data_IF_666499053083
#
_entry.id   IF_666499053083
#
_cell.length_a   1.000
_cell.length_b   1.000
_cell.length_c   1.000
_cell.angle_alpha   90.00
_cell.angle_beta   90.00
_cell.angle_gamma   90.00
#
_symmetry.space_group_name_H-M   'P 1'
#
loop_
_entity.id
_entity.type
_entity.pdbx_description
1 polymer ?
#
# COMPACT_ATOMS: atom_id res chain seq x y z
N UNK A 1 37.66 35.29 -48.54
CA UNK A 1 37.92 34.02 -47.99
C UNK A 1 37.64 34.08 -46.47
N UNK A 2 35.81 33.69 -45.70
CA UNK A 2 36.05 33.67 -44.49
C UNK A 2 36.19 32.26 -44.35
N UNK A 3 35.89 32.49 -42.75
CA UNK A 3 34.82 31.67 -41.93
C UNK A 3 34.65 32.65 -40.14
N UNK A 4 33.65 33.31 -39.40
CA UNK A 4 33.33 33.71 -39.00
C UNK A 4 33.55 32.50 -37.68
N UNK A 5 33.90 32.46 -36.17
CA UNK A 5 33.79 31.64 -35.54
C UNK A 5 32.50 31.99 -33.95
N UNK A 6 31.30 31.70 -34.31
CA UNK A 6 30.31 31.75 -33.28
C UNK A 6 30.22 30.55 -32.24
N UNK A 7 30.13 31.29 -30.98
CA UNK A 7 29.66 30.87 -29.84
C UNK A 7 28.28 30.07 -29.52
N UNK A 8 28.33 29.04 -29.66
CA UNK A 8 26.96 28.60 -29.19
C UNK A 8 26.76 27.84 -28.22
N UNK A 9 26.23 29.41 -27.20
CA UNK A 9 25.43 28.53 -25.42
C UNK A 9 23.94 27.80 -25.64
N UNK A 10 24.46 26.56 -25.33
CA UNK A 10 23.22 25.30 -25.22
C UNK A 10 22.31 25.80 -23.99
N UNK A 11 21.76 26.89 -23.80
CA UNK A 11 20.59 26.83 -23.13
C UNK A 11 20.06 25.38 -22.28
N UNK A 12 19.89 24.64 -21.61
CA UNK A 12 19.52 23.92 -21.39
C UNK A 12 18.40 24.10 -20.34
N UNK A 13 17.36 23.57 -21.35
CA UNK A 13 15.75 23.55 -20.74
C UNK A 13 15.63 22.96 -19.59
N UNK A 14 15.54 23.33 -18.03
CA UNK A 14 14.60 22.42 -17.30
C UNK A 14 13.30 22.30 -16.87
N UNK A 15 13.09 21.01 -17.42
CA UNK A 15 11.46 20.98 -17.19
C UNK A 15 10.80 20.70 -16.32
N UNK A 16 10.03 21.47 -15.57
CA UNK A 16 9.38 21.35 -14.21
C UNK A 16 9.20 20.05 -14.31
N UNK A 17 9.38 19.09 -13.39
CA UNK A 17 8.67 18.44 -13.15
C UNK A 17 7.51 18.75 -12.00
N UNK A 18 5.86 18.68 -12.83
CA UNK A 18 4.79 19.00 -12.15
C UNK A 18 4.98 17.38 -11.25
N UNK A 19 5.46 17.98 -9.66
CA UNK A 19 4.56 16.62 -8.73
C UNK A 19 3.20 17.33 -8.41
N UNK A 20 2.55 16.44 -9.44
CA UNK A 20 1.28 16.17 -8.93
C UNK A 20 0.46 15.97 -7.19
N UNK A 21 0.15 16.59 -7.17
CA UNK A 21 -0.28 16.79 -5.40
C UNK A 21 -1.42 15.74 -5.74
N UNK A 22 -1.09 14.82 -4.90
CA UNK A 22 -2.47 13.45 -4.49
C UNK A 22 -3.15 14.26 -3.94
N UNK A 23 -4.58 14.51 -5.38
CA UNK A 23 -5.80 14.86 -4.76
C UNK A 23 -6.06 14.63 -3.68
N UNK A 24 -6.70 15.59 -2.57
CA UNK A 24 -7.09 14.82 -1.02
C UNK A 24 -7.93 13.93 -1.36
N UNK A 25 -8.28 12.83 -1.16
CA UNK A 25 -9.56 11.84 -1.30
C UNK A 25 -10.50 12.37 -0.24
N UNK A 26 -11.97 12.67 -0.43
CA UNK A 26 -12.55 13.05 0.30
C UNK A 26 -13.19 11.95 1.43
N UNK A 27 -13.42 12.55 2.41
CA UNK A 27 -14.05 11.56 3.79
C UNK A 27 -14.94 11.06 3.25
N UNK A 28 -15.03 9.72 3.32
CA UNK A 28 -16.07 8.56 3.24
C UNK A 28 -16.07 8.54 1.62
N UNK A 29 -15.74 8.90 0.93
CA UNK A 29 -15.85 8.64 -0.69
C UNK A 29 -14.05 7.09 -1.37
N UNK A 30 -15.20 6.12 -1.24
CA UNK A 30 -14.25 5.22 -1.92
C UNK A 30 -13.27 5.32 -3.37
N UNK A 31 -11.90 5.29 -2.66
CA UNK A 31 -10.82 5.44 -4.12
C UNK A 31 -9.81 4.23 -4.19
N UNK A 32 -10.22 3.48 -5.46
CA UNK A 32 -9.14 2.42 -6.11
C UNK A 32 -7.95 3.45 -6.25
N UNK A 33 -6.78 2.70 -5.51
CA UNK A 33 -5.67 2.98 -5.72
C UNK A 33 -4.89 2.11 -6.67
N UNK A 34 -4.25 1.06 -6.75
CA UNK A 34 -3.80 -0.30 -7.53
C UNK A 34 -4.41 -1.32 -7.31
N UNK A 35 -4.19 -2.53 -8.14
CA UNK A 35 -4.37 -3.40 -7.97
C UNK A 35 -3.15 -4.32 -7.95
N UNK A 36 -2.63 -5.60 -7.44
CA UNK A 36 -1.85 -6.54 -7.26
C UNK A 36 -2.09 -7.74 -7.50
N UNK A 37 -1.33 -8.26 -8.30
CA UNK A 37 -1.67 -9.81 -8.32
C UNK A 37 -0.18 -10.59 -7.91
N UNK A 38 -0.23 -12.14 -7.48
CA UNK A 38 0.66 -12.92 -6.76
C UNK A 38 1.56 -13.69 -8.00
N UNK A 39 2.85 -13.34 -7.96
CA UNK A 39 3.06 -14.91 -8.80
C UNK A 39 2.70 -16.40 -8.39
N UNK A 40 2.50 -17.30 -9.21
CA UNK A 40 2.17 -18.52 -9.29
C UNK A 40 3.37 -19.30 -8.45
N UNK A 41 2.84 -20.22 -7.45
CA UNK A 41 2.78 -20.73 -6.38
C UNK A 41 3.81 -19.72 -4.85
N UNK A 42 3.69 -18.17 -5.45
CA UNK A 42 3.82 -17.23 -4.24
C UNK A 42 3.32 -17.78 -3.22
N UNK A 43 3.83 -17.79 -1.91
CA UNK A 43 2.56 -17.84 -0.35
C UNK A 43 1.75 -16.39 -0.13
N UNK A 44 0.52 -16.66 0.36
CA UNK A 44 0.10 -15.62 0.95
C UNK A 44 1.01 -14.43 1.49
N UNK A 45 1.91 -14.79 2.80
CA UNK A 45 2.87 -13.87 3.24
C UNK A 45 3.96 -13.23 2.26
N UNK A 46 4.31 -14.13 1.55
CA UNK A 46 5.57 -13.57 0.22
C UNK A 46 4.40 -12.83 -0.81
N UNK A 47 3.58 -12.54 -0.97
CA UNK A 47 2.67 -12.27 -1.80
C UNK A 47 2.32 -10.43 -0.98
N UNK A 48 2.05 -10.86 0.45
CA UNK A 48 1.35 -9.18 1.10
C UNK A 48 3.33 -8.83 1.64
N UNK A 49 4.20 -9.63 2.01
CA UNK A 49 5.57 -8.76 2.12
C UNK A 49 5.57 -8.30 0.94
N UNK A 50 6.05 -8.62 -0.35
CA UNK A 50 6.54 -8.03 -1.86
C UNK A 50 5.57 -6.56 -1.91
N UNK A 51 4.28 -6.65 -1.81
CA UNK A 51 2.98 -5.55 -2.02
C UNK A 51 3.58 -4.29 -1.09
N UNK A 52 4.20 -4.76 0.39
CA UNK A 52 4.20 -3.51 1.22
C UNK A 52 4.61 -2.48 1.42
N UNK A 53 5.87 -2.42 0.35
CA UNK A 53 6.57 -1.05 0.36
C UNK A 53 5.67 0.08 -0.01
N UNK A 54 4.68 -0.67 -1.49
CA UNK A 54 3.99 0.28 -2.41
C UNK A 54 2.27 0.81 -1.60
N UNK A 55 2.02 -0.46 -1.02
CA UNK A 55 0.55 -0.45 -0.31
C UNK A 55 1.16 1.04 0.90
N UNK A 56 2.23 0.81 1.41
CA UNK A 56 2.59 1.69 2.20
C UNK A 56 2.69 3.08 2.17
N UNK A 57 2.95 3.21 0.35
CA UNK A 57 3.45 4.75 -0.33
C UNK A 57 2.37 4.81 -0.67
N UNK A 58 1.33 4.20 -1.15
CA UNK A 58 -0.11 4.65 -1.35
C UNK A 58 -0.89 5.13 -0.31
N UNK A 59 -1.01 4.47 1.00
CA UNK A 59 -1.34 5.38 2.68
C UNK A 59 -0.67 6.36 2.57
N UNK A 60 0.53 6.65 2.56
CA UNK A 60 1.51 8.22 2.73
C UNK A 60 1.00 9.30 2.19
N UNK A 61 0.93 8.54 0.83
CA UNK A 61 0.37 9.35 -0.50
C UNK A 61 -0.60 9.90 -0.38
N UNK A 62 -2.00 9.14 0.23
CA UNK A 62 -2.84 9.47 0.31
C UNK A 62 -3.34 10.22 1.44
N UNK A 63 -2.43 10.19 2.54
CA UNK A 63 -2.69 10.25 4.22
C UNK A 63 -3.95 9.73 4.97
N UNK A 64 -3.97 8.73 4.26
CA UNK A 64 -5.22 7.36 4.79
C UNK A 64 -4.63 6.19 4.94
N UNK A 65 -5.70 5.54 5.98
CA UNK A 65 -5.61 3.93 6.38
C UNK A 65 -5.95 3.54 4.58
N UNK A 66 -5.22 2.62 3.98
CA UNK A 66 -5.25 1.70 2.75
C UNK A 66 -5.83 0.25 3.03
N UNK A 67 -6.96 0.17 2.59
CA UNK A 67 -7.22 -1.70 2.86
C UNK A 67 -7.81 -2.47 1.12
N UNK A 68 -7.79 -3.64 1.59
CA UNK A 68 -8.37 -4.50 0.58
C UNK A 68 -8.98 -5.93 0.64
N UNK A 69 -9.32 -6.41 -0.09
CA UNK A 69 -9.60 -8.29 0.20
C UNK A 69 -8.67 -8.95 -1.09
N UNK A 70 -8.31 -9.74 -0.32
CA UNK A 70 -7.37 -10.88 -0.96
C UNK A 70 -7.89 -12.13 -1.36
N UNK A 71 -8.34 -12.00 -2.73
CA UNK A 71 -9.36 -12.87 -3.50
C UNK A 71 -8.09 -14.22 -3.75
N UNK A 72 -8.83 -15.28 -4.29
CA UNK A 72 -8.40 -16.63 -5.55
C UNK A 72 -7.57 -17.47 -3.94
N UNK A 73 -7.22 -18.75 -4.14
CA UNK A 73 -6.42 -19.89 -3.48
C UNK A 73 -4.84 -19.76 -3.83
N UNK A 74 -4.62 -19.13 -4.60
CA UNK A 74 -3.29 -18.88 -5.85
C UNK A 74 -3.60 -19.23 -7.31
N UNK A 75 -3.21 -17.93 -7.98
CA UNK A 75 -2.80 -16.78 -7.65
C UNK A 75 -3.71 -16.31 -6.88
N UNK A 76 -3.07 -14.69 -6.08
CA UNK A 76 -3.92 -14.16 -5.55
C UNK A 76 -4.02 -12.51 -5.77
N UNK A 77 -5.29 -12.16 -6.02
CA UNK A 77 -5.32 -10.75 -6.23
C UNK A 77 -5.87 -10.10 -5.34
N UNK A 78 -5.33 -8.60 -5.41
CA UNK A 78 -5.99 -7.84 -4.81
C UNK A 78 -5.84 -6.68 -5.05
N UNK A 79 -7.48 -5.83 -4.87
CA UNK A 79 -7.69 -4.10 -4.95
C UNK A 79 -7.09 -3.54 -3.80
N UNK A 80 -6.38 -2.83 -3.45
CA UNK A 80 -5.96 -1.58 -3.00
C UNK A 80 -7.20 -0.36 -3.34
N UNK A 81 -7.50 -0.04 -2.27
CA UNK A 81 -8.17 1.60 -1.86
C UNK A 81 -8.22 1.69 -0.45
N UNK A 82 -8.99 3.48 -0.46
CA UNK A 82 -9.57 4.17 0.38
C UNK A 82 -10.60 4.47 1.16
N UNK A 83 -10.94 4.95 1.97
CA UNK A 83 -12.33 5.85 2.06
C UNK A 83 -11.99 6.82 2.69
N UNK A 84 -10.88 7.83 2.41
CA UNK A 84 -10.32 8.56 2.90
C UNK A 84 -10.45 9.24 4.42
N UNK A 85 -10.20 8.24 5.31
CA UNK A 85 -10.19 8.05 6.62
C UNK A 85 -8.67 7.90 6.94
N UNK A 86 -8.25 8.34 8.13
CA UNK A 86 -7.10 7.97 8.69
C UNK A 86 -6.72 6.91 9.73
N UNK A 87 -7.92 6.32 10.20
CA UNK A 87 -8.52 5.73 11.02
C UNK A 87 -8.82 4.42 10.81
N UNK A 88 -9.24 4.32 9.75
CA UNK A 88 -10.24 3.15 9.30
C UNK A 88 -10.35 3.00 7.44
N UNK A 89 -10.27 1.84 7.11
CA UNK A 89 -10.95 1.66 5.91
C UNK A 89 -11.51 0.45 5.49
N UNK A 90 -12.73 0.42 5.41
CA UNK A 90 -13.96 -0.69 5.28
C UNK A 90 -13.67 -1.51 4.14
N UNK A 91 -13.28 -3.21 4.94
CA UNK A 91 -13.31 -4.52 3.99
C UNK A 91 -14.49 -5.03 4.18
N UNK A 92 -15.05 -5.91 2.98
CA UNK A 92 -15.94 -6.59 2.79
C UNK A 92 -15.98 -8.00 3.84
N UNK A 93 -17.15 -7.93 4.69
CA UNK A 93 -17.39 -9.21 5.34
C UNK A 93 -17.32 -10.30 5.09
N UNK A 94 -16.49 -11.24 4.73
CA UNK A 94 -16.46 -12.49 4.07
C UNK A 94 -15.15 -13.06 4.31
N UNK A 95 -15.27 -14.71 4.07
CA UNK A 95 -13.81 -15.66 4.76
C UNK A 95 -12.68 -15.05 4.14
N UNK A 96 -12.46 -14.17 3.33
CA UNK A 96 -11.39 -14.12 2.32
C UNK A 96 -10.29 -13.45 3.44
N UNK A 97 -9.35 -13.66 3.23
CA UNK A 97 -8.10 -12.50 3.74
C UNK A 97 -8.40 -11.31 3.49
N UNK A 98 -7.89 -10.13 4.96
CA UNK A 98 -7.53 -8.89 4.13
C UNK A 98 -6.59 -8.21 4.65
N UNK A 99 -6.27 -6.51 4.31
CA UNK A 99 -5.20 -6.39 4.20
C UNK A 99 -5.60 -5.25 4.49
N UNK A 100 -5.10 -4.46 5.60
CA UNK A 100 -5.16 -2.96 6.38
C UNK A 100 -3.82 -2.84 6.22
N UNK A 101 -3.58 -1.40 5.75
CA UNK A 101 -2.29 -0.49 5.72
C UNK A 101 -2.59 0.33 6.55
N UNK A 102 -1.73 0.39 7.25
CA UNK A 102 -1.63 2.14 8.44
C UNK A 102 -0.28 2.75 8.08
N UNK A 103 -0.08 3.28 7.04
CA UNK A 103 1.29 4.11 6.59
C UNK A 103 1.45 5.18 6.91
N UNK A 104 0.67 5.69 7.59
CA UNK A 104 0.73 7.07 8.03
C UNK A 104 0.79 7.00 10.08
N UNK A 105 1.18 5.94 10.46
CA UNK A 105 1.55 5.59 11.85
C UNK A 105 2.92 6.22 12.58
N UNK A 106 2.32 7.18 13.30
CA UNK A 106 3.43 7.83 14.03
C UNK A 106 4.22 7.32 14.57
N UNK A 107 3.72 5.97 16.07
CA UNK A 107 3.88 5.65 16.77
C UNK A 107 4.19 3.77 16.34
N UNK A 108 5.27 3.36 16.90
CA UNK A 108 5.03 1.67 16.87
C UNK A 108 4.06 0.95 17.27
N UNK A 109 3.15 1.97 18.03
CA UNK A 109 2.14 0.64 18.74
C UNK A 109 0.57 1.31 18.21
N UNK A 110 0.46 1.67 16.58
CA UNK A 110 -0.49 1.43 15.59
C UNK A 110 -0.49 0.04 15.33
N UNK A 111 0.04 -0.87 15.92
CA UNK A 111 -0.17 -2.33 15.61
C UNK A 111 -1.53 -3.40 16.35
N UNK A 112 -2.64 -2.43 16.33
CA UNK A 112 -3.81 -2.55 16.23
C UNK A 112 -4.85 -3.44 15.67
N UNK A 113 -4.92 -4.84 15.13
CA UNK A 113 -5.89 -5.04 14.01
C UNK A 113 -7.42 -4.94 15.19
N UNK A 114 -8.41 -3.88 14.47
CA UNK A 114 -9.37 -3.27 15.03
C UNK A 114 -10.50 -5.22 15.05
N UNK A 115 -10.88 -4.79 16.71
CA UNK A 115 -11.44 -6.27 17.20
C UNK A 115 -13.18 -6.58 16.02
N UNK A 116 -12.95 -5.53 15.38
CA UNK A 116 -14.54 -6.05 14.87
C UNK A 116 -14.13 -6.75 13.22
N UNK A 117 -12.71 -6.88 13.08
CA UNK A 117 -11.93 -8.44 12.16
C UNK A 117 -11.59 -9.20 13.24
N UNK A 118 -11.61 -9.35 14.43
CA UNK A 118 -11.40 -10.60 15.27
C UNK A 118 -11.88 -11.69 14.90
N UNK A 119 -11.12 -12.56 14.50
CA UNK A 119 -11.41 -14.07 14.14
C UNK A 119 -11.48 -14.27 12.52
N UNK A 120 -11.09 -13.28 12.07
CA UNK A 120 -11.05 -13.06 9.96
C UNK A 120 -9.56 -13.13 9.98
N UNK A 121 -8.60 -13.77 8.64
CA UNK A 121 -7.77 -13.92 8.37
C UNK A 121 -7.36 -12.72 7.71
N UNK A 122 -5.96 -11.76 8.12
CA UNK A 122 -5.68 -10.69 7.81
C UNK A 122 -4.46 -10.30 7.89
N UNK A 123 -4.29 -9.34 7.25
CA UNK A 123 -2.84 -8.62 7.54
C UNK A 123 -2.90 -7.12 7.86
N UNK A 124 -2.19 -6.66 8.87
CA UNK A 124 -1.95 -5.39 8.96
C UNK A 124 -0.14 -4.85 8.32
N UNK A 125 -0.29 -4.15 7.75
CA UNK A 125 1.15 -3.54 7.31
C UNK A 125 1.42 -2.04 7.91
N UNK A 126 2.21 -1.86 9.02
CA UNK A 126 2.65 -0.82 9.49
C UNK A 126 4.18 -0.46 9.13
N UNK A 127 4.79 0.83 9.16
CA UNK A 127 6.13 1.23 9.15
C UNK A 127 7.01 0.46 9.78
N UNK A 128 6.75 -0.30 10.41
CA UNK A 128 8.10 -1.05 11.23
C UNK A 128 7.35 -2.45 11.51
N UNK A 129 6.27 -3.43 10.91
CA UNK A 129 6.16 -4.42 11.10
C UNK A 129 4.60 -5.15 9.98
N UNK A 130 4.96 -6.24 9.33
CA UNK A 130 3.66 -7.05 9.33
C UNK A 130 3.03 -7.76 10.08
N UNK A 131 2.19 -7.81 10.24
CA UNK A 131 1.31 -8.86 11.58
C UNK A 131 0.04 -9.42 10.12
N UNK A 132 0.15 -11.01 10.70
CA UNK A 132 -1.48 -11.82 10.46
C UNK A 132 -1.71 -12.03 11.66
N UNK A 133 -3.03 -11.98 11.55
CA UNK A 133 -4.25 -12.85 12.43
C UNK A 133 -5.23 -13.70 12.16
N UNK A 134 -5.49 -14.71 12.70
CA UNK A 134 -6.65 -15.34 12.52
C UNK A 134 -7.36 -15.58 13.84
N UNK A 135 -8.06 -16.73 13.71
CA UNK A 135 -8.53 -17.06 14.68
C UNK A 135 -7.67 -18.12 15.95
N UNK A 136 -6.83 -18.12 15.49
CA UNK A 136 -5.78 -18.61 16.33
C UNK A 136 -4.38 -17.93 17.12
N UNK A 137 -4.54 -16.54 16.69
CA UNK A 137 -3.92 -15.87 17.16
C UNK A 137 -3.64 -14.73 16.24
N UNK A 138 -2.07 -13.83 16.91
CA UNK A 138 -1.36 -12.85 15.65
C UNK A 138 -0.17 -13.35 16.00
N UNK A 139 0.31 -13.26 15.22
CA UNK A 139 1.70 -13.51 14.42
C UNK A 139 2.60 -12.10 13.14
N UNK A 140 3.79 -12.11 13.83
CA UNK A 140 4.53 -11.40 13.04
C UNK A 140 4.50 -12.20 11.47
N UNK A 141 4.79 -11.27 10.43
CA UNK A 141 5.24 -11.79 8.98
C UNK A 141 6.56 -11.27 8.62
N UNK A 142 7.43 -12.01 9.23
CA UNK A 142 8.93 -12.27 9.11
C UNK A 142 9.08 -11.77 7.58
N UNK A 143 10.06 -10.89 6.62
CA UNK A 143 10.37 -10.51 5.61
C UNK A 143 10.99 -12.15 5.39
N UNK A 144 10.28 -12.58 4.66
CA UNK A 144 11.27 -14.13 4.11
C UNK A 144 12.22 -13.55 3.98
N UNK A 145 13.52 -14.62 4.51
CA UNK A 145 14.88 -14.46 4.02
C UNK A 145 16.01 -13.40 4.43
N UNK A 146 16.72 -12.55 4.73
CA UNK A 146 17.89 -12.22 5.19
C UNK A 146 18.88 -12.96 4.63
#
# INVERSE_FOLDING_TARGET
MHPLIAAAALLGAALPAFAAEPLPVKFGQTTQLHQEISAAGESLDAFVTRIAPRARAASVSTRTVVCGEILGAGPYSLTLKTDGRQDWCEVPKTAAPYVLVNGIAKDAHEDHIQAIYYRRPGYLITPWSIKFQDRSGVRKVDQAGR
#
